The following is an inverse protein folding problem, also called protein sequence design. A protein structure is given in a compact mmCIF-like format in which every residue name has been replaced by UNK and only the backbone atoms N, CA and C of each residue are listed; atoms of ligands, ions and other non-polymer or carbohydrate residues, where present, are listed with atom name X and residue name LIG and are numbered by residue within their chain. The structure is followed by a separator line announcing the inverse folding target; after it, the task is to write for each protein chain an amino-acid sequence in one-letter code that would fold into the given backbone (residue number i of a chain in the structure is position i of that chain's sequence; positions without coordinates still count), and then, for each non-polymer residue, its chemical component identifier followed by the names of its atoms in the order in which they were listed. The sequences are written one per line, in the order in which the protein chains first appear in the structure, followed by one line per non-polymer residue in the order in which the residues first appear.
data_IF_498767099691
#
_entry.id   IF_498767099691
#
_cell.length_a   1.000
_cell.length_b   1.000
_cell.length_c   1.000
_cell.angle_alpha   90.00
_cell.angle_beta   90.00
_cell.angle_gamma   90.00
#
_symmetry.space_group_name_H-M   'P 1'
#
loop_
_entity.id
_entity.type
_entity.pdbx_description
1 polymer ?
#
# COMPACT_ATOMS: atom_id res chain seq x y z
N UNK A 1 -1.51 -9.77 1.92
CA UNK A 1 -1.05 -8.17 1.99
C UNK A 1 0.38 -8.12 1.71
N UNK A 2 0.53 -6.95 1.20
CA UNK A 2 2.46 -6.21 0.80
C UNK A 2 2.00 -5.25 1.77
N UNK A 3 3.55 -4.16 2.01
CA UNK A 3 3.61 -3.27 2.74
C UNK A 3 4.88 -2.75 2.27
N UNK A 4 4.64 -1.98 1.71
CA UNK A 4 5.91 -0.94 0.70
C UNK A 4 5.19 0.55 1.92
N UNK A 5 7.63 1.05 1.93
CA UNK A 5 7.15 2.30 2.66
C UNK A 5 7.92 3.04 1.66
N UNK A 6 6.75 4.40 1.83
CA UNK A 6 6.65 5.52 1.02
C UNK A 6 7.69 6.55 1.45
N UNK A 7 8.31 7.72 0.94
CA UNK A 7 9.12 8.90 1.32
C UNK A 7 7.88 9.83 1.03
N UNK A 8 7.33 10.52 1.41
CA UNK A 8 6.24 11.53 1.31
C UNK A 8 6.70 13.19 1.90
N UNK A 9 6.51 14.09 1.58
CA UNK A 9 6.15 15.27 2.15
C UNK A 9 5.08 15.93 2.48
N UNK A 10 5.32 15.95 4.06
CA UNK A 10 3.64 16.23 4.85
C UNK A 10 4.27 17.81 5.89
N UNK A 11 3.66 18.17 5.96
CA UNK A 11 3.88 19.72 6.72
C UNK A 11 5.77 20.35 6.64
N UNK A 12 6.02 20.02 5.28
CA UNK A 12 7.52 20.67 5.18
C UNK A 12 8.51 20.03 5.37
N UNK A 13 8.20 18.71 6.11
CA UNK A 13 9.47 17.45 6.20
C UNK A 13 8.92 16.22 5.54
N UNK A 14 10.09 15.34 5.05
CA UNK A 14 9.86 14.31 4.75
C UNK A 14 9.97 13.33 5.59
N UNK A 15 9.18 12.01 5.82
CA UNK A 15 8.21 11.14 6.67
C UNK A 15 8.71 9.93 5.75
N UNK A 16 8.55 8.81 6.43
CA UNK A 16 8.46 6.99 5.90
C UNK A 16 6.37 6.83 6.10
N UNK A 17 5.81 6.73 5.21
CA UNK A 17 4.03 6.20 5.51
C UNK A 17 4.43 5.06 4.99
N UNK A 18 3.64 3.96 5.46
CA UNK A 18 3.28 2.36 5.30
C UNK A 18 2.09 2.68 4.07
N UNK A 19 2.24 2.06 2.77
CA UNK A 19 1.45 1.76 1.73
C UNK A 19 0.76 0.28 1.84
N UNK A 20 -0.40 -0.14 1.94
CA UNK A 20 -0.89 -1.42 2.09
C UNK A 20 -1.30 -1.70 0.77
N UNK A 21 -1.10 -2.79 0.06
CA UNK A 21 -1.98 -3.36 -0.84
C UNK A 21 -2.55 -4.62 -0.43
N UNK A 22 -3.62 -4.81 -0.76
CA UNK A 22 -4.50 -6.08 -0.53
C UNK A 22 -4.92 -6.54 -1.80
N UNK A 23 -4.43 -7.74 -2.23
CA UNK A 23 -4.57 -8.74 -3.81
C UNK A 23 -5.26 -9.92 -3.39
N UNK A 24 -5.94 -10.08 -3.99
CA UNK A 24 -6.94 -11.23 -3.98
C UNK A 24 -6.30 -12.25 -5.22
N UNK A 25 -7.21 -13.76 -5.36
CA UNK A 25 -6.91 -14.81 -6.43
C UNK A 25 -8.22 -15.37 -6.42
N UNK A 26 -8.68 -14.93 -7.85
CA UNK A 26 -9.93 -15.08 -8.23
C UNK A 26 -9.97 -16.64 -8.89
N UNK A 27 -10.95 -17.78 -9.06
CA UNK A 27 -11.33 -18.70 -9.23
C UNK A 27 -10.76 -19.25 -10.70
N UNK A 28 -10.54 -18.30 -11.72
CA UNK A 28 -9.56 -18.38 -12.52
C UNK A 28 -7.67 -18.15 -12.76
N UNK A 29 -7.75 -18.21 -11.07
CA UNK A 29 -6.12 -18.06 -10.96
C UNK A 29 -5.76 -16.85 -11.43
N UNK A 30 -6.30 -15.86 -12.08
CA UNK A 30 -6.22 -14.34 -11.97
C UNK A 30 -5.83 -13.39 -10.61
N UNK A 31 -4.67 -12.80 -10.33
CA UNK A 31 -4.63 -11.68 -9.33
C UNK A 31 -4.88 -10.23 -9.68
N UNK A 32 -5.59 -9.87 -8.45
CA UNK A 32 -6.17 -8.51 -8.98
C UNK A 32 -5.71 -7.68 -7.50
N UNK A 33 -5.60 -6.32 -8.10
CA UNK A 33 -5.84 -5.61 -6.35
C UNK A 33 -7.05 -5.34 -5.92
N UNK A 34 -7.69 -5.86 -4.82
CA UNK A 34 -8.45 -5.48 -3.73
C UNK A 34 -8.89 -3.63 -3.07
N UNK A 35 -7.60 -3.71 -2.83
CA UNK A 35 -8.01 -2.36 -2.21
C UNK A 35 -6.21 -2.06 -1.81
N UNK A 36 -6.11 -0.73 -1.36
CA UNK A 36 -5.34 0.37 -0.88
C UNK A 36 -5.51 1.18 -0.22
N UNK A 37 -4.50 1.02 1.30
CA UNK A 37 -4.45 2.12 2.24
C UNK A 37 -3.05 2.59 2.60
N UNK A 38 -3.12 3.97 2.88
CA UNK A 38 -1.64 4.66 3.16
C UNK A 38 -2.22 5.18 4.65
N UNK A 39 -1.31 4.89 5.17
CA UNK A 39 -0.97 5.33 6.72
C UNK A 39 0.69 5.17 7.50
N UNK A 40 0.50 5.92 8.77
CA UNK A 40 1.51 5.85 9.58
C UNK A 40 2.31 4.35 9.33
N UNK A 41 3.74 4.60 9.55
CA UNK A 41 4.84 3.37 9.82
C UNK A 41 4.56 3.58 11.37
#
# INVERSE_FOLDING_TARGET
MDATYLKVRQGGRIVSVADTIAVGVFMNGRREVLGMAIGPS
#
